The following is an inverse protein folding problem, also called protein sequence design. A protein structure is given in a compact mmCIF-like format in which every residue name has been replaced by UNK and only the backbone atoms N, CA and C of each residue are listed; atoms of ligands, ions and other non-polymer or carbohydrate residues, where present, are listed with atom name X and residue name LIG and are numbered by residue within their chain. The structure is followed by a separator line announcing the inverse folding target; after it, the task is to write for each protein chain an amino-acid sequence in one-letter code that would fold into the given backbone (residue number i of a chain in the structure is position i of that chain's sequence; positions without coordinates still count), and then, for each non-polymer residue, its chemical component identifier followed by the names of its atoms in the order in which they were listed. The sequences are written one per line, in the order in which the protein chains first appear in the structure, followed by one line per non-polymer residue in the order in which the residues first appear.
data_IF_695787293486
#
_entry.id   IF_695787293486
#
_cell.length_a   1.000
_cell.length_b   1.000
_cell.length_c   1.000
_cell.angle_alpha   90.00
_cell.angle_beta   90.00
_cell.angle_gamma   90.00
#
_symmetry.space_group_name_H-M   'P 1'
#
loop_
_entity.id
_entity.type
_entity.pdbx_description
1 polymer ?
#
# COMPACT_ATOMS: atom_id res chain seq x y z
N UNK A 1 -26.00 30.80 5.43
CA UNK A 1 -25.61 30.02 5.63
C UNK A 1 -24.22 30.21 6.49
N UNK A 2 -23.81 29.65 7.35
CA UNK A 2 -22.88 29.95 8.35
C UNK A 2 -21.66 29.72 7.64
N UNK A 3 -20.59 30.51 7.81
CA UNK A 3 -19.21 30.18 7.82
C UNK A 3 -18.53 28.83 8.22
N UNK A 4 -18.93 28.18 8.86
CA UNK A 4 -18.83 26.45 8.96
C UNK A 4 -19.36 25.64 8.01
N UNK A 5 -20.74 26.11 8.05
CA UNK A 5 -21.31 25.10 6.76
C UNK A 5 -20.62 25.20 5.57
N UNK A 6 -20.13 26.84 4.80
CA UNK A 6 -19.64 26.87 4.15
C UNK A 6 -17.85 26.13 3.36
N UNK A 7 -17.42 25.95 4.91
CA UNK A 7 -15.86 25.64 4.75
C UNK A 7 -16.38 23.60 4.82
N UNK A 8 -17.03 23.24 5.58
CA UNK A 8 -17.52 21.44 5.77
C UNK A 8 -17.98 21.15 3.82
N UNK A 9 -18.73 21.92 3.50
CA UNK A 9 -18.88 22.04 2.15
C UNK A 9 -17.51 21.64 0.97
N UNK A 10 -17.12 23.19 1.15
CA UNK A 10 -15.94 23.12 0.75
C UNK A 10 -15.06 21.64 1.08
N UNK A 11 -14.57 21.76 2.59
CA UNK A 11 -13.90 20.22 2.55
C UNK A 11 -14.10 19.18 1.96
N UNK A 12 -15.83 18.53 2.04
CA UNK A 12 -16.23 17.77 1.44
C UNK A 12 -16.05 17.62 0.02
N UNK A 13 -16.03 18.63 -0.49
CA UNK A 13 -16.00 18.61 -2.55
C UNK A 13 -14.18 18.02 -2.57
N UNK A 14 -13.28 19.25 -1.92
CA UNK A 14 -12.22 18.64 -1.50
C UNK A 14 -11.78 16.88 -1.62
N UNK A 15 -12.16 16.64 -0.56
CA UNK A 15 -12.28 15.06 -0.47
C UNK A 15 -12.70 14.27 -1.22
N UNK A 16 -13.85 14.55 -2.04
CA UNK A 16 -14.08 13.62 -3.04
C UNK A 16 -13.81 14.13 -4.59
N UNK A 17 -13.06 15.17 -4.53
CA UNK A 17 -12.17 15.37 -5.90
C UNK A 17 -11.22 14.36 -6.08
N UNK A 18 -10.09 14.80 -5.01
CA UNK A 18 -8.86 14.30 -4.45
C UNK A 18 -9.10 13.03 -4.79
N UNK A 19 -9.89 12.09 -3.90
CA UNK A 19 -10.01 10.88 -4.20
C UNK A 19 -10.35 10.32 -5.41
N UNK A 20 -11.29 10.97 -5.84
CA UNK A 20 -11.94 10.15 -7.34
C UNK A 20 -10.93 10.33 -8.35
N UNK A 21 -9.92 11.91 -8.33
CA UNK A 21 -8.75 12.09 -9.06
C UNK A 21 -7.90 11.04 -8.96
N UNK A 22 -7.93 10.40 -7.63
CA UNK A 22 -7.04 9.67 -7.78
C UNK A 22 -6.81 7.84 -8.22
N UNK A 23 -8.28 7.67 -7.99
CA UNK A 23 -9.17 6.32 -8.81
C UNK A 23 -8.83 6.78 -9.82
N UNK A 24 -9.00 7.83 -10.87
CA UNK A 24 -8.32 7.69 -12.44
C UNK A 24 -7.59 7.95 -12.82
N UNK A 25 -6.51 8.81 -11.97
CA UNK A 25 -4.88 8.39 -12.27
C UNK A 25 -4.62 7.37 -12.37
N UNK A 26 -4.40 6.55 -11.14
CA UNK A 26 -4.45 5.10 -11.08
C UNK A 26 -5.13 3.94 -12.33
N UNK A 27 -5.95 3.86 -12.83
CA UNK A 27 -6.87 3.27 -13.92
C UNK A 27 -6.13 3.82 -15.27
N UNK A 28 -5.49 5.12 -15.26
CA UNK A 28 -5.09 5.61 -16.81
C UNK A 28 -3.44 5.51 -16.62
N UNK A 29 -2.84 5.76 -15.59
CA UNK A 29 -1.22 5.21 -15.20
C UNK A 29 -1.52 3.52 -15.38
N UNK A 30 -2.26 2.51 -15.33
CA UNK A 30 -2.47 1.52 -16.20
C UNK A 30 -2.32 1.48 -17.04
N UNK A 31 -3.26 2.05 -18.01
CA UNK A 31 -2.70 2.08 -19.41
C UNK A 31 -1.98 2.62 -19.89
N UNK A 32 -1.41 3.38 -19.18
CA UNK A 32 -0.14 4.21 -19.98
C UNK A 32 1.25 3.41 -19.76
N UNK A 33 1.21 2.95 -18.56
CA UNK A 33 2.42 2.28 -17.87
C UNK A 33 2.67 0.69 -18.56
N UNK A 34 0.94 0.18 -19.28
CA UNK A 34 1.18 -0.88 -19.58
C UNK A 34 1.65 -2.05 -18.59
N UNK A 35 1.04 -1.49 -17.14
CA UNK A 35 1.22 -2.44 -16.11
C UNK A 35 0.49 -2.20 -15.00
N UNK A 36 0.12 -3.39 -13.88
CA UNK A 36 -0.95 -3.04 -13.19
C UNK A 36 -0.62 -2.05 -11.92
N UNK A 37 -1.26 -1.39 -12.15
CA UNK A 37 -1.46 -0.03 -10.98
C UNK A 37 -2.84 0.02 -10.06
N UNK A 38 -2.16 -0.25 -8.40
CA UNK A 38 -3.29 0.05 -7.23
C UNK A 38 -3.02 1.25 -7.09
N UNK A 39 -4.62 1.47 -6.30
CA UNK A 39 -4.85 2.18 -5.34
C UNK A 39 -5.32 1.64 -4.00
N UNK A 40 -4.03 1.82 -3.02
CA UNK A 40 -3.86 1.52 -1.57
C UNK A 40 -4.70 2.73 -0.88
N UNK A 41 -5.71 2.22 0.01
CA UNK A 41 -6.41 3.43 1.02
C UNK A 41 -6.02 2.36 2.61
N UNK A 42 -5.78 3.39 3.68
CA UNK A 42 -5.49 3.19 4.84
C UNK A 42 -5.80 4.25 5.86
N UNK A 43 -6.14 4.44 7.03
CA UNK A 43 -6.29 5.52 8.13
C UNK A 43 -5.21 5.47 8.80
N UNK A 44 -4.75 6.72 9.34
CA UNK A 44 -3.41 7.13 10.16
C UNK A 44 -3.71 8.18 11.18
N UNK A 45 -3.01 7.84 12.12
CA UNK A 45 -3.38 9.29 13.39
C UNK A 45 -2.86 10.17 12.77
N UNK A 46 -4.02 11.51 12.47
CA UNK A 46 -3.40 12.59 12.14
C UNK A 46 -2.91 12.99 13.20
N UNK A 47 -3.43 13.00 14.99
CA UNK A 47 -3.11 13.85 15.63
C UNK A 47 -3.46 13.14 17.29
N UNK A 48 -2.62 12.84 18.22
CA UNK A 48 -2.63 12.55 19.60
C UNK A 48 -3.52 13.17 20.64
N UNK A 49 -3.97 13.08 21.58
CA UNK A 49 -4.57 13.69 22.63
C UNK A 49 -3.19 14.56 23.76
N UNK A 50 -3.48 15.04 24.66
CA UNK A 50 -2.41 15.93 25.34
C UNK A 50 -1.12 14.70 25.81
N UNK A 51 -1.86 13.73 26.36
CA UNK A 51 -1.34 12.49 27.07
C UNK A 51 -0.34 11.81 25.73
N UNK A 52 -0.19 12.20 24.38
CA UNK A 52 0.66 11.25 23.50
C UNK A 52 0.03 10.08 23.24
N UNK A 53 -1.09 9.65 23.67
CA UNK A 53 -1.62 8.35 23.89
C UNK A 53 -2.59 7.31 23.18
N UNK A 54 -3.17 8.21 23.38
CA UNK A 54 -4.70 7.69 22.55
C UNK A 54 -4.93 8.75 21.65
N UNK A 55 -5.35 8.00 20.32
CA UNK A 55 -5.33 8.86 19.10
C UNK A 55 -6.62 9.89 19.33
N UNK A 56 -6.45 11.53 18.82
CA UNK A 56 -7.61 12.77 19.00
C UNK A 56 -8.10 12.46 17.73
N UNK A 57 -7.36 12.62 16.57
CA UNK A 57 -7.91 12.94 14.78
C UNK A 57 -7.41 11.43 14.12
N UNK A 58 -7.95 11.53 13.55
CA UNK A 58 -7.43 10.36 11.96
C UNK A 58 -7.89 10.99 10.61
N UNK A 59 -6.67 10.72 9.51
CA UNK A 59 -6.90 11.24 8.42
C UNK A 59 -6.71 9.74 7.23
N UNK A 60 -8.17 9.94 6.73
CA UNK A 60 -7.73 9.06 5.36
C UNK A 60 -6.79 9.14 4.44
N UNK A 61 -6.30 8.16 4.45
CA UNK A 61 -4.95 8.51 3.75
C UNK A 61 -4.88 7.34 2.68
N UNK A 62 -4.56 7.90 1.25
CA UNK A 62 -3.82 7.02 0.21
C UNK A 62 -2.58 6.97 -0.50
N UNK A 63 -2.38 5.74 -1.50
CA UNK A 63 -1.30 5.91 -2.16
C UNK A 63 -1.78 4.88 -3.53
N UNK A 64 -1.09 5.67 -4.84
CA UNK A 64 -0.73 4.79 -5.56
C UNK A 64 0.85 4.12 -6.09
N UNK A 65 0.16 3.25 -6.53
CA UNK A 65 1.49 2.24 -6.68
C UNK A 65 1.41 1.09 -7.96
N UNK A 66 2.72 1.36 -8.61
CA UNK A 66 3.21 0.90 -9.81
C UNK A 66 3.30 -1.14 -9.25
N UNK A 67 3.19 -1.78 -9.79
CA UNK A 67 3.81 -3.43 -10.09
C UNK A 67 5.35 -3.40 -10.84
N UNK A 68 5.63 -3.60 -10.47
CA UNK A 68 7.17 -3.84 -10.43
C UNK A 68 7.25 -5.32 -10.70
N UNK A 69 7.03 -6.08 -9.86
CA UNK A 69 6.98 -7.41 -10.11
C UNK A 69 6.39 -8.47 -9.40
N UNK A 70 6.68 -9.99 -8.71
CA UNK A 70 6.32 -10.97 -8.63
C UNK A 70 7.37 -11.49 -7.22
N UNK A 71 6.93 -11.69 -6.01
CA UNK A 71 8.04 -12.43 -5.95
C UNK A 71 7.81 -13.98 -5.82
N UNK A 72 9.18 -14.86 -6.70
CA UNK A 72 9.44 -16.12 -6.59
C UNK A 72 9.26 -16.89 -5.17
N UNK A 73 10.17 -16.41 -4.35
CA UNK A 73 10.64 -17.10 -3.27
C UNK A 73 10.46 -15.67 -1.87
N UNK A 74 10.38 -15.94 -0.67
CA UNK A 74 10.17 -15.35 0.75
C UNK A 74 10.69 -16.54 1.59
N UNK A 75 12.10 -16.18 2.04
CA UNK A 75 12.50 -16.54 3.16
C UNK A 75 13.35 -16.18 4.16
N UNK A 76 12.88 -15.80 5.61
CA UNK A 76 13.13 -15.17 6.23
C UNK A 76 12.60 -13.60 6.09
N UNK A 77 13.97 -12.91 6.31
CA UNK A 77 13.47 -11.31 5.88
C UNK A 77 14.12 -11.12 4.32
N UNK A 78 13.98 -11.73 3.69
CA UNK A 78 14.41 -11.54 2.35
C UNK A 78 13.37 -12.05 1.59
N UNK A 79 13.45 -11.33 0.12
CA UNK A 79 12.17 -11.21 -0.60
C UNK A 79 12.99 -11.61 -1.62
N UNK A 80 12.64 -12.51 -2.66
CA UNK A 80 13.31 -12.53 -4.14
C UNK A 80 12.67 -12.45 -5.50
N UNK A 81 13.08 -11.96 -6.10
CA UNK A 81 12.49 -11.96 -7.57
C UNK A 81 13.55 -12.19 -8.13
N UNK A 82 13.45 -13.43 -9.26
CA UNK A 82 14.62 -13.59 -10.42
C UNK A 82 14.06 -13.13 -11.87
N UNK A 83 12.79 -12.64 -11.72
CA UNK A 83 12.44 -12.51 -13.12
C UNK A 83 12.83 -10.80 -13.20
N UNK A 84 12.48 -10.17 -12.42
CA UNK A 84 12.53 -8.38 -11.88
C UNK A 84 14.50 -8.21 -12.46
N UNK A 85 15.01 -7.27 -13.46
CA UNK A 85 16.43 -6.67 -13.14
C UNK A 85 16.42 -5.95 -11.86
N UNK A 86 16.30 -6.28 -10.83
CA UNK A 86 16.60 -5.60 -9.51
C UNK A 86 17.97 -4.96 -9.37
N UNK A 87 18.22 -5.84 -9.69
CA UNK A 87 20.01 -4.53 -9.96
C UNK A 87 20.21 -3.57 -10.63
N UNK A 88 19.28 -3.34 -11.76
CA UNK A 88 19.31 -2.39 -11.96
C UNK A 88 18.63 -1.05 -12.17
N UNK A 89 17.51 -1.77 -10.80
CA UNK A 89 16.55 -0.75 -10.10
C UNK A 89 16.93 -0.50 -8.78
N UNK A 90 18.08 -1.35 -8.47
CA UNK A 90 18.82 -1.08 -6.62
C UNK A 90 19.79 -0.99 -7.02
N UNK A 91 20.68 -0.45 -5.79
CA UNK A 91 22.28 -0.87 -5.47
C UNK A 91 22.29 -2.10 -4.80
N UNK A 92 23.74 -2.76 -5.41
CA UNK A 92 24.48 -3.56 -4.99
C UNK A 92 24.67 -3.27 -3.56
N UNK A 93 24.47 -4.27 -2.58
CA UNK A 93 24.55 -4.67 -0.92
C UNK A 93 26.37 -4.84 -0.85
N UNK A 94 26.76 -3.45 -0.24
CA UNK A 94 28.26 -3.67 0.09
C UNK A 94 28.46 -3.34 1.40
N UNK A 95 29.80 -3.47 1.93
CA UNK A 95 30.38 -3.81 2.97
C UNK A 95 29.47 -2.42 3.90
N UNK A 96 29.21 -2.60 5.54
CA UNK A 96 28.26 -1.77 5.85
C UNK A 96 27.25 -1.73 5.77
N UNK A 97 26.23 -2.22 4.82
CA UNK A 97 25.32 -2.45 4.94
C UNK A 97 24.47 -3.25 5.58
N UNK A 98 23.05 -2.36 6.41
CA UNK A 98 22.50 -3.37 7.35
C UNK A 98 20.55 -2.44 6.81
N UNK A 99 19.66 -3.50 7.11
CA UNK A 99 18.38 -3.51 6.95
C UNK A 99 17.90 -3.30 8.36
N UNK A 100 18.72 -2.33 9.35
CA UNK A 100 18.77 -2.25 10.51
C UNK A 100 18.17 -0.66 11.21
N UNK A 101 18.61 0.19 9.97
CA UNK A 101 18.13 1.42 9.73
C UNK A 101 17.58 1.78 8.65
N UNK A 102 16.26 2.61 8.87
CA UNK A 102 14.87 3.21 8.49
C UNK A 102 15.67 4.47 7.51
N UNK A 103 16.74 5.05 7.36
CA UNK A 103 17.25 6.22 6.78
C UNK A 103 17.85 5.65 5.36
N UNK A 104 17.04 6.27 4.07
CA UNK A 104 17.35 5.97 2.82
C UNK A 104 16.31 4.53 2.83
N UNK A 105 15.85 3.84 3.38
CA UNK A 105 14.78 2.66 3.22
C UNK A 105 14.03 2.71 2.29
N UNK A 106 13.34 2.05 1.42
CA UNK A 106 12.10 1.91 0.43
C UNK A 106 11.09 1.06 0.73
N UNK A 107 10.00 1.57 0.70
CA UNK A 107 8.43 1.01 0.83
C UNK A 107 8.28 0.59 -0.23
N UNK A 108 8.09 -0.75 0.19
CA UNK A 108 7.34 -1.82 -0.67
C UNK A 108 5.54 -1.92 -0.35
N UNK A 109 5.03 -1.91 -1.25
CA UNK A 109 3.50 -2.28 -1.54
C UNK A 109 3.58 -3.71 -1.79
N UNK A 110 3.01 -4.17 -1.22
CA UNK A 110 2.42 -5.50 -1.02
C UNK A 110 0.88 -5.25 -1.89
N UNK A 111 0.99 -5.19 -3.75
CA UNK A 111 -0.68 -5.22 -4.39
C UNK A 111 -1.44 -6.26 -4.12
N UNK A 112 -0.91 -7.09 -3.51
CA UNK A 112 -2.07 -8.63 -3.67
C UNK A 112 -2.48 -8.41 -2.20
N UNK A 113 -2.15 -7.79 -0.94
CA UNK A 113 -2.55 -8.03 0.49
C UNK A 113 -3.34 -6.61 0.44
N UNK A 114 -2.72 -5.22 -0.31
CA UNK A 114 -2.93 -3.94 0.18
C UNK A 114 -2.42 -3.66 0.93
N UNK A 115 -1.05 -3.92 1.52
CA UNK A 115 -0.25 -3.53 3.02
C UNK A 115 1.00 -3.30 2.18
N UNK A 116 1.95 -3.06 3.00
CA UNK A 116 3.22 -2.26 2.72
C UNK A 116 4.84 -3.05 3.74
N UNK A 117 5.36 -2.85 3.52
CA UNK A 117 6.91 -3.48 4.52
C UNK A 117 7.77 -2.11 4.09
N UNK A 118 8.80 -1.99 4.80
CA UNK A 118 9.93 -1.28 4.44
C UNK A 118 11.34 -1.96 4.28
N UNK A 119 11.85 -2.13 2.85
CA UNK A 119 13.32 -2.71 2.53
C UNK A 119 14.52 -1.79 2.21
N UNK A 120 15.68 -2.61 2.50
CA UNK A 120 16.86 -1.76 2.61
C UNK A 120 16.81 -1.14 1.18
N UNK A 121 17.67 -0.04 0.78
CA UNK A 121 17.88 0.93 -0.66
C UNK A 121 18.97 0.04 -1.39
N UNK A 122 18.84 -1.41 -1.27
CA UNK A 122 20.16 -2.03 -1.78
C UNK A 122 19.07 -3.79 -2.05
N UNK A 123 19.75 -4.63 -3.53
CA UNK A 123 19.57 -5.72 -3.18
C UNK A 123 20.86 -6.73 -3.39
N UNK A 124 20.74 -7.53 -2.44
CA UNK A 124 22.26 -8.71 -2.51
C UNK A 124 21.72 -9.76 -3.09
N UNK A 125 22.83 -10.42 -3.34
CA UNK A 125 22.92 -11.60 -4.28
C UNK A 125 22.79 -12.83 -3.21
N UNK A 126 21.60 -13.76 -3.30
CA UNK A 126 21.47 -14.57 -2.48
C UNK A 126 21.08 -15.83 -2.84
N UNK A 127 21.59 -17.24 -2.40
CA UNK A 127 21.17 -18.64 -2.97
C UNK A 127 20.25 -18.95 -2.52
N UNK A 128 18.85 -19.40 -3.34
CA UNK A 128 17.74 -20.04 -2.68
C UNK A 128 17.89 -21.44 -3.02
N UNK A 129 17.02 -22.33 -2.13
CA UNK A 129 16.92 -23.78 -2.84
C UNK A 129 18.23 -24.52 -2.48
N UNK A 130 19.04 -24.12 -1.52
CA UNK A 130 20.02 -25.24 -1.12
C UNK A 130 19.40 -26.21 -0.32
N UNK A 131 20.72 -27.28 0.01
CA UNK A 131 20.21 -28.97 0.59
C UNK A 131 19.50 -28.52 1.78
N UNK A 132 20.04 -27.62 2.78
CA UNK A 132 18.87 -27.64 4.26
C UNK A 132 18.08 -26.49 4.02
N UNK A 133 17.60 -25.42 3.14
CA UNK A 133 16.16 -25.14 2.82
C UNK A 133 15.52 -26.03 1.15
N UNK A 134 14.90 -27.39 2.54
CA UNK A 134 14.02 -28.19 1.34
C UNK A 134 12.79 -27.40 0.48
N UNK A 135 12.48 -25.95 0.35
CA UNK A 135 11.29 -26.28 0.49
C UNK A 135 11.41 -24.61 -1.11
N UNK A 136 12.21 -24.33 -1.35
CA UNK A 136 12.37 -23.68 -3.26
C UNK A 136 12.46 -24.68 -4.02
N UNK A 137 10.67 -24.41 -4.39
CA UNK A 137 10.36 -25.30 -5.94
C UNK A 137 10.19 -23.68 -6.72
N UNK A 138 10.89 -23.67 -8.00
CA UNK A 138 10.46 -22.79 -8.86
C UNK A 138 8.84 -23.05 -9.45
N UNK A 139 8.27 -21.88 -9.22
CA UNK A 139 7.16 -21.66 -10.01
C UNK A 139 7.14 -22.63 -10.82
N UNK A 140 6.21 -24.04 -11.20
CA UNK A 140 5.53 -24.40 -12.26
C UNK A 140 6.84 -25.38 -12.72
N UNK A 141 8.07 -25.51 -11.72
CA UNK A 141 8.73 -26.76 -12.41
C UNK A 141 8.83 -27.77 -11.65
N UNK A 142 7.92 -28.24 -10.52
CA UNK A 142 8.11 -28.97 -10.07
C UNK A 142 9.32 -30.31 -9.54
N UNK A 143 10.16 -29.13 -9.01
CA UNK A 143 11.69 -29.76 -8.52
C UNK A 143 12.08 -28.76 -7.90
N UNK A 144 13.41 -29.53 -6.75
CA UNK A 144 13.95 -28.47 -6.15
C UNK A 144 15.24 -28.30 -6.90
N UNK A 145 16.20 -26.81 -7.19
CA UNK A 145 17.09 -26.36 -7.20
C UNK A 145 17.92 -25.20 -7.11
N UNK A 146 19.19 -25.14 -6.19
CA UNK A 146 19.85 -23.88 -6.07
C UNK A 146 19.92 -23.03 -7.26
N UNK A 147 19.45 -21.73 -7.17
CA UNK A 147 19.43 -21.00 -8.06
C UNK A 147 19.79 -19.57 -7.06
N UNK A 148 21.20 -18.23 -7.72
CA UNK A 148 21.17 -17.56 -7.41
C UNK A 148 20.16 -16.20 -7.66
N UNK A 149 19.32 -15.34 -7.31
CA UNK A 149 18.41 -14.55 -7.18
C UNK A 149 18.91 -13.04 -6.45
N UNK A 150 18.44 -11.62 -6.91
CA UNK A 150 18.41 -10.43 -6.53
C UNK A 150 17.36 -10.66 -5.16
N UNK A 151 17.76 -10.21 -4.13
CA UNK A 151 17.09 -10.55 -2.75
C UNK A 151 16.81 -8.65 -2.10
N UNK A 152 15.67 -8.40 -1.82
CA UNK A 152 15.45 -7.17 -0.98
C UNK A 152 15.09 -8.07 0.34
N UNK A 153 15.97 -7.27 1.09
CA UNK A 153 16.22 -7.20 2.72
C UNK A 153 15.11 -6.55 3.58
N UNK A 154 14.05 -6.91 4.81
CA UNK A 154 13.09 -6.41 4.69
C UNK A 154 13.46 -5.82 6.18
N UNK A 155 13.87 -4.58 6.43
CA UNK A 155 13.72 -4.22 8.24
C UNK A 155 13.53 -4.78 9.48
N UNK A 156 13.58 -5.25 10.09
CA UNK A 156 13.29 -6.05 11.16
C UNK A 156 13.41 -5.97 12.80
N UNK A 157 13.54 -4.18 12.42
CA UNK A 157 13.44 -3.59 14.54
C UNK A 157 11.92 -2.95 14.08
N UNK A 158 11.48 -3.18 15.49
CA UNK A 158 10.59 -2.40 15.93
C UNK A 158 10.27 -0.38 15.99
N UNK A 159 8.73 -0.63 15.17
CA UNK A 159 9.05 0.97 15.05
C UNK A 159 7.04 1.23 13.51
N UNK A 160 7.62 2.60 13.15
CA UNK A 160 6.49 2.33 11.59
C UNK A 160 7.43 1.64 10.56
N UNK A 161 8.72 0.76 10.79
CA UNK A 161 9.10 0.06 9.96
C UNK A 161 8.55 -1.25 10.05
N UNK A 162 7.84 -1.67 10.99
CA UNK A 162 7.37 -3.38 10.92
C UNK A 162 6.09 -3.30 11.27
N UNK A 163 4.91 -1.83 10.57
CA UNK A 163 3.52 -2.04 10.70
C UNK A 163 2.84 -2.45 10.27
N UNK A 164 3.26 -2.19 8.79
CA UNK A 164 2.50 -3.64 7.57
C UNK A 164 3.38 -4.86 7.70
N UNK A 165 3.18 -5.47 8.56
CA UNK A 165 3.07 -7.05 9.02
C UNK A 165 2.22 -8.15 7.95
N UNK A 166 3.38 -7.49 6.36
CA UNK A 166 2.84 -8.32 5.51
C UNK A 166 3.65 -9.25 5.68
N UNK A 167 2.34 -10.49 5.90
CA UNK A 167 3.14 -12.05 5.29
C UNK A 167 3.56 -12.44 4.27
N UNK A 168 4.34 -12.00 3.47
CA UNK A 168 4.35 -11.98 1.72
C UNK A 168 4.82 -13.35 1.85
N UNK A 169 3.75 -13.53 0.73
CA UNK A 169 3.88 -15.06 0.44
C UNK A 169 4.48 -15.23 -1.41
N UNK A 170 5.50 -16.37 -1.71
CA UNK A 170 5.50 -16.40 -3.15
C UNK A 170 4.32 -16.70 -4.31
N UNK A 171 4.20 -15.54 -5.00
CA UNK A 171 3.32 -15.08 -6.03
C UNK A 171 2.96 -14.11 -5.56
N UNK A 172 3.12 -13.37 -4.29
CA UNK A 172 2.45 -12.00 -4.26
C UNK A 172 3.34 -11.11 -5.11
N UNK A 173 2.69 -10.04 -5.73
CA UNK A 173 2.85 -8.59 -6.57
C UNK A 173 3.28 -7.87 -5.66
N UNK A 174 4.48 -7.06 -6.16
CA UNK A 174 4.61 -6.06 -5.52
C UNK A 174 4.78 -4.57 -5.99
N UNK A 175 5.12 -3.70 -5.46
CA UNK A 175 5.16 -1.95 -6.03
C UNK A 175 5.93 -1.16 -5.74
N UNK A 176 6.11 0.32 -6.19
CA UNK A 176 6.10 0.96 -5.75
C UNK A 176 5.36 2.45 -5.82
N UNK A 177 5.51 3.38 -4.56
CA UNK A 177 4.68 4.53 -4.97
C UNK A 177 4.72 5.59 -6.45
N UNK A 178 3.95 5.37 -7.48
CA UNK A 178 4.09 6.56 -8.68
C UNK A 178 3.66 8.10 -7.53
N UNK A 179 2.84 8.15 -6.82
CA UNK A 179 2.38 9.36 -6.37
C UNK A 179 2.50 9.22 -5.03
N UNK A 180 3.11 10.29 -4.40
CA UNK A 180 3.29 9.93 -3.12
C UNK A 180 2.26 9.76 -2.17
N UNK A 181 2.00 9.51 -0.89
CA UNK A 181 0.76 9.17 0.01
C UNK A 181 0.18 10.29 0.09
N UNK A 182 -1.00 10.49 -0.27
CA UNK A 182 -2.09 11.91 -0.06
C UNK A 182 -2.93 11.49 1.02
N UNK A 183 -3.07 12.79 2.24
CA UNK A 183 -4.13 12.71 3.01
C UNK A 183 -5.65 13.77 2.43
N UNK A 184 -6.49 13.17 2.63
CA UNK A 184 -8.02 13.80 2.72
C UNK A 184 -8.13 15.05 3.57
N UNK A 185 -8.59 15.67 3.55
CA UNK A 185 -8.86 17.31 4.77
C UNK A 185 -9.07 16.05 6.13
N UNK A 186 -8.65 16.86 7.34
CA UNK A 186 -8.65 16.63 8.77
C UNK A 186 -10.26 16.25 8.64
N UNK A 187 -10.67 15.28 9.30
CA UNK A 187 -11.83 14.65 9.71
C UNK A 187 -12.74 14.47 8.68
N UNK A 188 -12.28 13.44 7.95
CA UNK A 188 -12.40 12.25 6.90
C UNK A 188 -11.49 11.06 7.66
N UNK A 189 -12.70 10.20 7.34
CA UNK A 189 -12.07 8.67 7.34
C UNK A 189 -12.45 7.37 6.18
N UNK A 190 -11.97 6.58 6.19
CA UNK A 190 -12.27 5.48 5.43
C UNK A 190 -13.58 4.68 6.37
N UNK A 191 -14.64 4.59 5.93
CA UNK A 191 -16.02 3.88 7.16
C UNK A 191 -15.52 2.34 6.97
N UNK A 192 -14.55 1.43 6.39
CA UNK A 192 -14.91 0.34 6.11
C UNK A 192 -13.02 -0.37 6.92
N UNK A 193 -12.75 0.38 6.99
CA UNK A 193 -11.40 0.59 8.00
C UNK A 193 -11.41 0.84 9.53
N UNK A 194 -10.66 0.22 10.06
CA UNK A 194 -10.46 0.22 12.01
C UNK A 194 -10.25 1.55 12.01
N UNK A 195 -11.52 2.13 12.47
CA UNK A 195 -11.69 4.13 12.74
C UNK A 195 -11.67 4.37 14.68
N UNK A 196 -10.96 3.00 15.31
CA UNK A 196 -10.68 3.40 16.79
C UNK A 196 -9.88 3.86 17.13
N UNK A 197 -10.15 5.10 18.24
CA UNK A 197 -9.53 6.26 18.22
C UNK A 197 -8.50 5.69 19.87
N UNK A 198 -7.97 4.64 19.98
CA UNK A 198 -7.18 4.03 21.12
C UNK A 198 -5.81 4.29 20.76
N UNK A 199 -5.38 3.83 20.08
CA UNK A 199 -3.65 3.62 19.22
C UNK A 199 -3.10 3.64 18.02
N UNK A 200 -1.99 4.61 17.50
CA UNK A 200 -2.16 4.28 16.24
C UNK A 200 -1.49 2.55 15.71
N UNK A 201 -1.28 1.70 16.40
CA UNK A 201 -0.12 0.14 16.41
C UNK A 201 -2.22 -0.57 15.92
N UNK A 202 -3.21 -0.03 16.06
CA UNK A 202 -4.08 -0.40 15.46
C UNK A 202 -5.04 -0.22 14.63
N UNK A 203 -4.08 0.80 14.00
CA UNK A 203 -4.68 1.10 13.09
C UNK A 203 -3.70 0.03 11.08
N UNK A 204 -4.25 -1.03 11.53
CA UNK A 204 -3.12 -1.73 10.34
C UNK A 204 -4.47 -2.32 8.97
N UNK A 205 -5.45 -1.83 9.05
CA UNK A 205 -6.71 -2.10 7.84
C UNK A 205 -6.18 -1.16 7.01
N UNK A 206 -5.77 -2.25 6.07
CA UNK A 206 -5.72 -1.59 4.42
C UNK A 206 -7.07 -2.48 3.72
N UNK A 207 -7.61 -1.48 2.44
CA UNK A 207 -7.94 -1.97 1.51
C UNK A 207 -7.62 -1.19 0.31
N UNK A 208 -7.85 -2.09 -1.22
CA UNK A 208 -7.30 -1.89 -2.15
C UNK A 208 -8.07 -1.89 -3.80
N UNK A 209 -7.73 -1.23 -4.63
CA UNK A 209 -8.14 -1.69 -5.78
C UNK A 209 -7.13 -1.31 -6.99
N UNK A 210 -6.93 -2.83 -7.86
CA UNK A 210 -5.92 -2.94 -8.63
C UNK A 210 -6.60 -2.92 -10.05
N UNK A 211 -6.23 -1.99 -10.66
CA UNK A 211 -6.00 -1.70 -12.45
C UNK A 211 -4.68 -2.47 -13.19
N UNK A 212 -6.18 -3.15 -14.29
CA UNK A 212 -4.80 -4.18 -15.26
C UNK A 212 -4.79 -3.23 -15.99
N UNK A 213 -3.63 -3.80 -17.32
CA UNK A 213 -3.28 -2.25 -18.37
C UNK A 213 -4.22 -2.22 -19.02
N UNK A 214 -5.41 -3.18 -19.53
CA UNK A 214 -6.67 -2.64 -20.06
C UNK A 214 -7.72 -1.37 -19.36
N UNK A 215 -7.09 -0.93 -17.91
CA UNK A 215 -7.69 -0.42 -17.39
C UNK A 215 -9.21 -0.86 -16.96
N UNK A 216 -9.42 -2.03 -16.89
CA UNK A 216 -10.01 -3.56 -15.84
C UNK A 216 -9.82 -2.97 -14.67
N UNK A 217 -10.60 -4.08 -13.62
CA UNK A 217 -10.13 -3.94 -11.94
C UNK A 217 -10.05 -5.10 -12.04
N UNK A 218 -9.49 -5.82 -11.47
CA UNK A 218 -9.19 -7.41 -11.09
C UNK A 218 -10.34 -7.44 -10.24
N UNK A 219 -10.62 -6.75 -9.62
CA UNK A 219 -12.10 -7.02 -8.64
C UNK A 219 -12.45 -6.07 -8.25
N UNK A 220 -13.92 -6.08 -8.36
CA UNK A 220 -14.48 -4.74 -7.99
C UNK A 220 -14.36 -4.19 -6.74
N UNK A 221 -14.34 -2.72 -6.34
CA UNK A 221 -14.22 -2.64 -4.90
C UNK A 221 -15.05 -1.11 -4.84
N UNK A 222 -15.16 -0.76 -3.50
CA UNK A 222 -16.19 -0.16 -3.06
C UNK A 222 -15.79 0.45 -1.94
N UNK A 223 -15.07 1.97 -2.08
CA UNK A 223 -14.67 3.11 -0.58
C UNK A 223 -16.20 4.11 -0.13
N UNK A 224 -15.79 4.03 1.17
CA UNK A 224 -16.88 4.58 1.79
C UNK A 224 -16.20 6.08 2.49
N UNK A 225 -15.73 7.25 2.13
CA UNK A 225 -15.73 8.24 2.91
C UNK A 225 -16.66 8.87 3.24
N UNK A 226 -16.14 9.37 4.86
CA UNK A 226 -17.58 9.98 5.77
C UNK A 226 -16.80 11.06 6.60
N UNK A 227 -17.44 11.64 7.50
CA UNK A 227 -16.74 12.41 8.58
C UNK A 227 -16.40 11.41 9.85
N UNK A 228 -15.67 11.83 10.36
CA UNK A 228 -15.03 11.25 11.74
C UNK A 228 -16.25 11.31 12.77
N UNK A 229 -16.49 12.45 12.96
CA UNK A 229 -17.37 12.75 14.22
C UNK A 229 -19.17 12.25 13.61
N UNK A 230 -19.60 11.68 12.71
CA UNK A 230 -20.38 10.99 11.87
C UNK A 230 -21.45 12.35 12.21
N UNK A 231 -21.36 13.47 11.84
CA UNK A 231 -22.23 14.67 11.67
C UNK A 231 -23.42 14.40 10.85
N UNK A 232 -24.79 14.07 11.47
CA UNK A 232 -25.64 13.90 10.55
C UNK A 232 -26.13 14.83 9.69
N UNK A 233 -25.41 15.79 9.54
CA UNK A 233 -25.36 16.45 7.83
C UNK A 233 -24.21 17.09 6.99
N UNK A 234 -23.23 16.02 7.79
CA UNK A 234 -22.07 15.76 6.46
C UNK A 234 -22.61 14.57 5.75
N UNK A 235 -22.40 14.60 4.52
CA UNK A 235 -23.31 13.39 3.47
C UNK A 235 -21.71 12.55 3.26
N UNK A 236 -22.23 11.25 3.59
CA UNK A 236 -20.85 10.41 3.09
C UNK A 236 -21.22 10.33 1.48
N UNK A 237 -20.10 9.74 1.16
CA UNK A 237 -19.59 9.63 -0.12
C UNK A 237 -19.36 8.32 -0.32
N UNK A 238 -19.36 7.82 -1.29
CA UNK A 238 -19.33 6.03 -1.76
C UNK A 238 -18.86 6.43 -3.16
N UNK A 239 -17.76 5.02 -3.14
CA UNK A 239 -16.93 5.28 -4.39
C UNK A 239 -17.46 4.19 -4.73
N UNK A 240 -17.71 3.33 -5.91
CA UNK A 240 -17.44 1.89 -6.57
C UNK A 240 -16.93 1.78 -7.66
N UNK A 241 -16.29 1.08 -7.94
CA UNK A 241 -15.26 0.49 -9.11
C UNK A 241 -15.77 -0.81 -9.44
N UNK A 242 -16.15 -0.54 -10.76
CA UNK A 242 -16.71 -2.20 -11.50
C UNK A 242 -15.58 -2.70 -11.63
N UNK A 243 -15.54 -3.90 -11.99
CA UNK A 243 -14.29 -5.13 -12.54
C UNK A 243 -13.95 -4.05 -14.26
N UNK A 244 -15.00 -3.57 -14.90
CA UNK A 244 -14.58 -2.87 -15.98
C UNK A 244 -13.89 -1.72 -15.68
N UNK A 245 -13.58 -1.69 -14.49
CA UNK A 245 -12.51 -0.40 -14.12
C UNK A 245 -13.55 1.23 -14.26
N UNK A 246 -15.03 0.90 -14.27
CA UNK A 246 -15.99 2.10 -14.20
C UNK A 246 -16.04 2.53 -12.82
N UNK A 247 -15.62 3.63 -12.78
CA UNK A 247 -15.66 4.60 -10.97
C UNK A 247 -17.24 5.72 -11.16
N UNK A 248 -17.72 5.21 -10.43
CA UNK A 248 -18.85 5.91 -9.76
C UNK A 248 -19.45 6.26 -8.03
N UNK A 249 -19.78 7.45 -8.47
CA UNK A 249 -19.62 8.36 -6.84
C UNK A 249 -21.08 9.15 -6.84
N UNK A 250 -21.51 8.34 -5.70
CA UNK A 250 -22.66 8.55 -4.85
C UNK A 250 -22.26 9.05 -3.29
N UNK A 251 -23.40 10.44 -2.97
CA UNK A 251 -23.67 10.61 -2.00
C UNK A 251 -24.20 10.10 -1.20
N UNK A 252 -24.39 9.55 0.03
CA UNK A 252 -25.04 9.04 0.98
C UNK A 252 -25.24 10.04 1.95
#
# INVERSE_FOLDING_TARGET
TSYFSAIRGMSSRTARDNFYNALMMARQRACIDGCRVSLIVFNEAAAFDASGTAISDLAASFVVCRELGRFSFVSGNFLFDEFSDLGSLFRKKQAGDSANTSAGSVKLYNLSQGAWTLVGPYVDWKTVGSSADSSAELLYSGGSFSIKAHALERLTRSGTASTGSTNWKTGDSYGVEITPIKSLPKGFVFDELNNNLTSGDTLKDVRSVTFEPDGSAIRGATFTIRSQTRDPNVQGMRFTVSTQGNITVTTN
#
